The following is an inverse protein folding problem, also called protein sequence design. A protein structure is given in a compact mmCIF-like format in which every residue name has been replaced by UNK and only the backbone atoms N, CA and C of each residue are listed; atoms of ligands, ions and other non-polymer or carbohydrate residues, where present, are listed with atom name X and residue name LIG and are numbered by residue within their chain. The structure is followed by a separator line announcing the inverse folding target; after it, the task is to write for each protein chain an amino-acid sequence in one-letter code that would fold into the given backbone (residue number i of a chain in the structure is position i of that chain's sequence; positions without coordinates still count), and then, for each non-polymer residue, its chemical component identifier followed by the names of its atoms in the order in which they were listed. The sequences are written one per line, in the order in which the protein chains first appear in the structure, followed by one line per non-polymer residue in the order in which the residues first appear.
data_IF_599582832713
#
_entry.id   IF_599582832713
#
_cell.length_a   1.000
_cell.length_b   1.000
_cell.length_c   1.000
_cell.angle_alpha   90.00
_cell.angle_beta   90.00
_cell.angle_gamma   90.00
#
_symmetry.space_group_name_H-M   'P 1'
#
loop_
_entity.id
_entity.type
_entity.pdbx_description
1 polymer ?
#
# COMPACT_ATOMS: atom_id res chain seq x y z
N UNK A 1 24.49 20.75 5.12
CA UNK A 1 23.87 19.20 5.61
C UNK A 1 23.32 19.14 4.14
N UNK A 2 23.59 18.13 3.41
CA UNK A 2 22.22 17.33 2.28
C UNK A 2 21.05 16.66 2.87
N UNK A 3 19.73 16.43 3.14
CA UNK A 3 18.98 16.03 3.79
C UNK A 3 18.79 15.46 2.30
N UNK A 4 19.13 14.31 2.15
CA UNK A 4 18.29 13.67 0.54
C UNK A 4 17.33 13.26 0.11
N UNK A 5 16.46 14.74 -0.16
CA UNK A 5 14.98 13.93 -0.62
C UNK A 5 15.13 13.02 -1.88
N UNK A 6 15.24 11.76 -1.96
CA UNK A 6 14.67 10.94 -2.70
C UNK A 6 14.61 9.38 -2.08
N UNK A 7 13.96 8.53 -3.09
CA UNK A 7 12.74 8.65 -4.17
C UNK A 7 11.78 8.11 -3.76
N UNK A 8 10.40 8.86 -4.08
CA UNK A 8 9.15 8.28 -3.49
C UNK A 8 8.45 7.10 -3.93
N UNK A 9 9.61 5.84 -4.35
CA UNK A 9 9.10 4.62 -5.01
C UNK A 9 9.61 3.89 -3.93
N UNK A 10 8.76 3.38 -2.92
CA UNK A 10 8.73 2.29 -2.41
C UNK A 10 8.78 1.20 -2.50
N UNK A 11 10.52 0.00 -2.47
CA UNK A 11 10.07 -1.10 -3.11
C UNK A 11 9.46 -2.02 -2.16
N UNK A 12 8.59 -3.25 -2.55
CA UNK A 12 7.85 -3.98 -2.01
C UNK A 12 8.39 -4.23 -0.07
N UNK A 13 9.80 -4.21 0.11
CA UNK A 13 9.82 -4.31 1.04
C UNK A 13 9.47 -2.87 2.44
N UNK A 14 9.17 -2.45 2.01
CA UNK A 14 8.09 -1.33 2.44
C UNK A 14 6.92 -1.29 2.93
N UNK A 15 6.13 -2.51 2.13
CA UNK A 15 5.29 -3.28 2.62
C UNK A 15 4.88 -3.97 3.82
N UNK A 16 6.20 -5.18 3.59
CA UNK A 16 6.91 -5.90 4.69
C UNK A 16 7.31 -5.24 5.69
N UNK A 17 7.53 -3.80 6.02
CA UNK A 17 7.79 -3.06 7.31
C UNK A 17 6.48 -2.67 7.87
N UNK A 18 5.62 -1.96 7.03
CA UNK A 18 4.20 -1.65 7.25
C UNK A 18 3.50 -2.86 7.72
N UNK A 19 3.22 -3.78 7.57
CA UNK A 19 2.57 -5.03 8.07
C UNK A 19 3.06 -6.04 9.22
N UNK A 20 4.62 -5.82 9.34
CA UNK A 20 4.95 -6.17 10.48
C UNK A 20 4.24 -5.92 11.75
N UNK A 21 3.77 -6.70 12.63
CA UNK A 21 3.20 -6.10 14.05
C UNK A 21 4.36 -5.59 14.42
N UNK A 22 5.37 -6.12 14.72
CA UNK A 22 6.43 -5.07 15.37
C UNK A 22 7.16 -3.52 15.37
N UNK A 23 6.82 -3.22 13.65
CA UNK A 23 7.03 -1.62 13.55
C UNK A 23 6.07 -0.84 14.17
N UNK A 24 6.43 0.16 14.23
CA UNK A 24 5.66 1.09 15.07
C UNK A 24 5.24 2.01 13.51
N UNK A 25 3.82 1.38 13.03
CA UNK A 25 3.48 2.87 12.44
C UNK A 25 3.66 4.26 12.59
N UNK A 26 4.01 4.70 11.23
CA UNK A 26 3.81 6.74 11.27
C UNK A 26 2.97 7.13 10.33
N UNK A 27 2.61 8.16 10.26
CA UNK A 27 2.11 8.85 9.69
C UNK A 27 2.52 9.13 8.28
N UNK A 28 3.78 8.91 7.74
CA UNK A 28 4.40 8.94 6.62
C UNK A 28 3.97 7.49 5.85
N UNK A 29 4.00 6.12 6.52
CA UNK A 29 3.60 5.15 6.36
C UNK A 29 2.25 4.80 5.55
N UNK A 30 1.73 5.10 6.41
CA UNK A 30 0.08 5.22 6.11
C UNK A 30 0.01 6.30 5.02
N UNK A 31 0.50 7.44 4.51
CA UNK A 31 0.24 8.21 3.36
C UNK A 31 1.16 7.25 2.14
N UNK A 32 2.07 6.89 2.45
CA UNK A 32 3.07 5.85 1.43
C UNK A 32 1.79 4.66 0.76
N UNK A 33 1.01 4.02 1.80
CA UNK A 33 0.17 3.19 1.50
C UNK A 33 -1.20 4.00 0.49
N UNK A 34 -1.55 4.77 1.83
CA UNK A 34 -2.93 5.57 0.83
C UNK A 34 -2.68 5.65 -0.67
N UNK A 35 -1.41 6.44 -0.35
CA UNK A 35 -1.09 6.96 -2.34
C UNK A 35 -0.47 5.95 -3.04
N UNK A 36 -0.01 4.98 -2.40
CA UNK A 36 0.10 3.52 -3.71
C UNK A 36 -1.24 3.25 -4.03
N UNK A 37 -2.01 3.06 -3.36
CA UNK A 37 -3.37 2.54 -3.80
C UNK A 37 -4.02 3.43 -4.54
N UNK A 38 -4.25 4.93 -4.12
CA UNK A 38 -4.82 5.51 -5.28
C UNK A 38 -4.27 5.78 -6.32
N UNK A 39 -2.68 5.40 -6.72
CA UNK A 39 -1.96 5.34 -8.13
C UNK A 39 -2.57 4.05 -8.91
N UNK A 40 -2.58 3.57 -7.80
CA UNK A 40 -2.76 1.72 -8.70
C UNK A 40 -4.34 1.83 -9.18
N UNK A 41 -5.34 2.71 -8.50
CA UNK A 41 -6.55 3.29 -9.47
C UNK A 41 -6.67 3.75 -10.49
N UNK A 42 -5.90 4.79 -10.26
CA UNK A 42 -5.86 5.89 -11.22
C UNK A 42 -5.24 5.38 -12.52
N UNK A 43 -4.15 4.54 -12.07
CA UNK A 43 -3.59 3.06 -13.43
C UNK A 43 -4.37 1.99 -14.13
N UNK A 44 -5.44 1.93 -13.07
CA UNK A 44 -7.26 1.13 -13.43
C UNK A 44 -6.02 -0.58 -13.40
N UNK A 45 -5.18 -0.51 -12.58
CA UNK A 45 -4.71 -1.86 -12.37
C UNK A 45 -5.42 -2.89 -12.22
N UNK A 46 -5.33 -3.93 -13.56
CA UNK A 46 -5.63 -5.48 -13.84
C UNK A 46 -6.39 -5.89 -12.66
N UNK A 47 -5.75 -6.02 -11.40
CA UNK A 47 -6.20 -6.92 -10.22
C UNK A 47 -7.08 -5.76 -9.71
N UNK A 48 -7.32 -4.71 -9.65
CA UNK A 48 -8.45 -3.84 -9.12
C UNK A 48 -9.81 -4.60 -10.11
N UNK A 49 -9.49 -4.22 -11.32
CA UNK A 49 -10.51 -4.44 -12.42
C UNK A 49 -11.22 -5.87 -12.38
N UNK A 50 -10.54 -6.93 -12.00
CA UNK A 50 -10.87 -8.41 -11.88
C UNK A 50 -11.74 -8.61 -10.36
N UNK A 51 -11.53 -7.88 -9.45
CA UNK A 51 -12.16 -7.95 -7.89
C UNK A 51 -13.90 -7.69 -8.44
N UNK A 52 -14.50 -8.69 -7.90
CA UNK A 52 -15.62 -8.54 -7.50
C UNK A 52 -16.11 -7.18 -7.05
N UNK A 53 -17.55 -6.37 -7.49
CA UNK A 53 -17.74 -5.25 -6.83
C UNK A 53 -17.56 -4.96 -5.64
N UNK A 54 -18.55 -5.79 -5.13
CA UNK A 54 -18.74 -6.08 -3.40
C UNK A 54 -16.88 -5.96 -2.52
N UNK A 55 -16.03 -6.50 -3.42
CA UNK A 55 -14.74 -6.42 -2.64
C UNK A 55 -14.15 -5.43 -3.20
N UNK A 56 -14.79 -4.59 -4.37
CA UNK A 56 -13.90 -3.30 -4.17
C UNK A 56 -14.60 -2.14 -3.70
N UNK A 57 -15.71 -2.38 -3.25
CA UNK A 57 -16.69 -1.58 -2.37
C UNK A 57 -15.95 -1.52 -0.95
N UNK A 58 -15.62 -2.81 -0.43
CA UNK A 58 -15.00 -2.94 0.86
C UNK A 58 -13.45 -2.12 0.98
N UNK A 59 -12.66 -2.28 -0.17
CA UNK A 59 -11.24 -1.78 -0.17
C UNK A 59 -11.67 -0.39 -0.26
N UNK A 60 -12.41 -0.05 -0.92
CA UNK A 60 -12.99 1.86 -0.51
C UNK A 60 -13.56 2.26 0.44
N UNK A 61 -13.82 1.24 1.48
CA UNK A 61 -14.66 1.41 2.96
C UNK A 61 -13.06 1.58 3.78
N UNK A 62 -12.54 0.74 3.33
CA UNK A 62 -11.24 0.77 4.79
C UNK A 62 -10.19 1.44 4.27
N UNK A 63 -9.67 2.38 3.09
CA UNK A 63 -9.43 3.52 2.74
C UNK A 63 -9.70 4.95 3.29
N UNK A 64 -11.06 4.90 3.07
CA UNK A 64 -12.19 5.94 3.88
C UNK A 64 -11.31 5.82 4.99
N UNK A 65 -12.04 4.49 6.06
CA UNK A 65 -11.63 4.63 7.36
C UNK A 65 -10.11 5.02 7.49
N UNK A 66 -9.23 4.25 7.31
CA UNK A 66 -7.66 4.56 7.10
C UNK A 66 -7.04 5.93 6.84
N UNK A 67 -7.68 6.86 5.83
CA UNK A 67 -7.98 8.41 5.88
C UNK A 67 -8.04 8.93 6.92
N UNK A 68 -9.50 8.60 7.41
CA UNK A 68 -10.23 9.47 8.50
C UNK A 68 -9.29 9.02 10.18
N UNK A 69 -8.79 8.27 10.25
CA UNK A 69 -7.64 7.51 11.29
C UNK A 69 -6.48 8.37 11.20
N UNK A 70 -5.62 8.61 9.86
CA UNK A 70 -4.65 9.46 9.37
C UNK A 70 -5.13 11.11 9.96
N UNK A 71 -5.97 11.37 9.92
CA UNK A 71 -6.54 12.84 10.26
C UNK A 71 -6.78 12.99 11.92
N UNK A 72 -7.28 12.00 12.54
CA UNK A 72 -7.34 12.03 13.94
C UNK A 72 -6.34 12.49 14.85
N UNK A 73 -6.34 13.18 15.36
CA UNK A 73 -4.78 13.33 16.31
C UNK A 73 -4.68 12.24 17.59
N UNK A 74 -5.88 11.64 18.06
CA UNK A 74 -6.10 10.41 18.61
C UNK A 74 -5.02 9.30 18.56
N UNK A 75 -4.31 8.93 17.14
CA UNK A 75 -3.63 7.84 16.72
C UNK A 75 -2.50 8.02 17.79
N UNK A 76 -2.24 8.40 18.81
CA UNK A 76 -0.44 8.05 19.60
C UNK A 76 -0.86 7.24 20.56
N UNK A 77 -2.29 6.64 20.94
CA UNK A 77 -2.59 5.24 21.76
C UNK A 77 -2.23 4.32 21.36
N UNK A 78 -1.39 3.29 20.71
CA UNK A 78 -0.86 2.25 20.48
C UNK A 78 -2.61 1.25 19.89
N UNK A 79 -3.92 1.26 20.67
CA UNK A 79 -4.99 0.32 19.81
C UNK A 79 -5.31 0.81 18.45
N UNK A 80 -5.10 2.01 18.21
CA UNK A 80 -5.65 2.96 16.93
C UNK A 80 -4.45 2.17 15.75
N UNK A 81 -3.16 1.46 16.17
CA UNK A 81 -2.46 0.97 15.17
C UNK A 81 -2.74 -0.26 14.89
N UNK A 82 -3.33 -0.82 15.64
CA UNK A 82 -3.51 -2.80 14.69
C UNK A 82 -5.00 -2.04 14.18
N UNK A 83 -5.76 -1.28 14.53
CA UNK A 83 -6.87 -1.25 13.59
C UNK A 83 -6.38 -0.46 12.33
N UNK A 84 -5.52 0.75 12.39
CA UNK A 84 -4.77 0.97 11.13
C UNK A 84 -4.49 -0.13 10.31
N UNK A 85 -3.28 -1.15 10.46
CA UNK A 85 -2.99 -2.33 9.90
C UNK A 85 -4.69 -2.62 9.34
N UNK A 86 -5.16 -2.87 10.01
CA UNK A 86 -6.50 -3.91 9.39
C UNK A 86 -6.88 -3.11 8.13
N UNK A 87 -7.16 -1.81 8.61
CA UNK A 87 -7.59 -0.88 7.06
C UNK A 87 -7.07 -1.13 6.00
N UNK A 88 -5.62 -0.76 5.95
CA UNK A 88 -4.68 -0.95 5.27
C UNK A 88 -4.58 -2.05 4.62
N UNK A 89 -4.45 -3.29 4.92
CA UNK A 89 -4.73 -4.47 4.47
C UNK A 89 -6.11 -4.71 3.72
N UNK A 90 -7.19 -4.02 4.32
CA UNK A 90 -8.14 -4.60 3.22
C UNK A 90 -8.34 -3.35 2.01
N UNK A 91 -7.93 -2.55 2.04
CA UNK A 91 -8.03 -1.51 1.14
C UNK A 91 -6.73 -1.60 0.08
N UNK A 92 -5.88 -2.51 0.60
CA UNK A 92 -4.67 -2.76 -0.92
C UNK A 92 -5.24 -4.25 -1.13
N UNK A 93 -6.50 -5.02 -0.23
CA UNK A 93 -6.36 -6.30 -0.95
C UNK A 93 -6.63 -6.34 -2.58
N UNK A 94 -6.00 -7.71 -3.06
CA UNK A 94 -5.60 -7.33 -4.63
C UNK A 94 -4.30 -7.04 -5.07
N UNK A 95 -3.63 -5.79 -4.67
CA UNK A 95 -2.41 -5.26 -4.69
C UNK A 95 -1.30 -5.44 -4.22
N UNK A 96 -1.20 -6.58 -3.29
CA UNK A 96 -0.13 -7.27 -2.72
C UNK A 96 0.52 -8.27 -3.81
N UNK A 97 0.00 -8.98 -4.62
CA UNK A 97 0.64 -9.96 -5.50
C UNK A 97 1.61 -9.54 -6.78
N UNK A 98 2.81 -9.61 -6.43
CA UNK A 98 3.55 -9.98 -7.50
C UNK A 98 4.68 -8.52 -7.76
N UNK A 99 5.58 -8.21 -6.97
CA UNK A 99 6.82 -7.43 -7.43
C UNK A 99 7.58 -8.36 -8.04
N UNK A 100 7.04 -8.98 -9.07
CA UNK A 100 7.66 -10.17 -10.52
C UNK A 100 7.16 -10.46 -11.54
N UNK A 101 6.84 -9.25 -11.77
CA UNK A 101 6.93 -9.69 -13.56
C UNK A 101 7.05 -8.15 -14.38
N UNK A 102 8.31 -7.56 -14.18
CA UNK A 102 8.69 -6.56 -14.89
C UNK A 102 10.15 -7.05 -15.31
N UNK A 103 10.13 -7.81 -16.86
CA UNK A 103 10.38 -8.32 -17.82
C UNK A 103 12.31 -8.45 -17.59
N UNK A 104 12.43 -9.50 -17.61
CA UNK A 104 13.33 -10.16 -18.05
C UNK A 104 13.27 -10.36 -19.64
N UNK A 105 14.26 -9.95 -20.64
CA UNK A 105 14.20 -9.68 -22.02
C UNK A 105 15.45 -11.45 -21.71
N UNK A 106 14.66 -12.19 -22.19
CA UNK A 106 15.17 -13.30 -22.54
C UNK A 106 15.90 -12.99 -23.79
N UNK A 107 17.56 -12.99 -23.86
CA UNK A 107 18.70 -12.69 -24.94
C UNK A 107 18.54 -14.33 -25.82
N UNK A 108 17.29 -13.89 -26.59
CA UNK A 108 17.47 -15.51 -27.48
C UNK A 108 19.05 -15.43 -27.92
N UNK A 109 20.06 -16.77 -27.65
CA UNK A 109 20.66 -17.31 -28.53
C UNK A 109 20.29 -17.07 -30.05
N UNK A 110 21.19 -16.52 -30.60
CA UNK A 110 21.31 -16.74 -32.11
C UNK A 110 22.69 -17.10 -32.41
N UNK A 111 22.83 -18.25 -33.01
CA UNK A 111 23.92 -18.76 -33.64
C UNK A 111 25.31 -18.76 -33.48
#
# INVERSE_FOLDING_TARGET
MHESHGPLLGSPKRLDQIFDPKHILCRDDLLWVLHYVQKKVAQKDPALLELPTPRLMRNFQYFGEAAVLLLSRSSAQGLDNERIRVCLLEAMHGLVQDSETEAAPRRNDYS
#
